data_IF_035963805517
#
_entry.id   IF_035963805517
#
_cell.length_a   1.000
_cell.length_b   1.000
_cell.length_c   1.000
_cell.angle_alpha   90.00
_cell.angle_beta   90.00
_cell.angle_gamma   90.00
#
_symmetry.space_group_name_H-M   'P 1'
#
loop_
_entity.id
_entity.type
_entity.pdbx_description
1 polymer ?
#
# COMPACT_ATOMS: atom_id res chain seq x y z
N UNK A 1 -15.41 8.13 -27.26
CA UNK A 1 -14.98 9.82 -26.54
C UNK A 1 -14.29 9.80 -25.44
N UNK A 2 -15.23 10.24 -24.60
CA UNK A 2 -14.34 10.09 -22.96
C UNK A 2 -13.14 9.12 -22.14
N UNK A 3 -14.37 7.59 -22.77
CA UNK A 3 -13.03 6.66 -22.52
C UNK A 3 -11.95 6.73 -23.63
N UNK A 4 -12.08 6.47 -24.64
CA UNK A 4 -11.03 6.67 -25.63
C UNK A 4 -9.68 7.68 -25.59
N UNK A 5 -10.09 8.89 -24.70
CA UNK A 5 -8.77 9.31 -24.30
C UNK A 5 -8.37 9.66 -22.77
N UNK A 6 -8.84 8.71 -22.45
CA UNK A 6 -8.68 8.08 -20.93
C UNK A 6 -9.11 8.62 -19.69
N UNK A 7 -9.92 9.61 -20.10
CA UNK A 7 -10.74 10.57 -19.09
C UNK A 7 -11.03 9.84 -17.47
N UNK A 8 -12.37 8.95 -18.76
CA UNK A 8 -12.94 7.16 -17.72
C UNK A 8 -12.03 6.16 -18.31
N UNK A 9 -11.46 5.61 -17.27
CA UNK A 9 -10.12 4.69 -17.26
C UNK A 9 -11.19 3.55 -17.10
N UNK A 10 -12.26 3.53 -16.88
CA UNK A 10 -13.62 1.84 -17.16
C UNK A 10 -14.05 2.35 -16.74
N UNK A 11 -15.07 1.93 -16.94
CA UNK A 11 -16.85 1.77 -16.12
C UNK A 11 -17.30 0.01 -15.90
N UNK A 12 -17.60 -0.47 -14.46
CA UNK A 12 -17.68 -1.99 -14.40
C UNK A 12 -18.11 -1.92 -12.62
N UNK A 13 -18.82 -2.67 -12.27
CA UNK A 13 -18.57 -3.17 -11.02
C UNK A 13 -17.58 -3.23 -10.11
N UNK A 14 -17.44 -2.49 -8.51
CA UNK A 14 -16.39 -3.07 -7.56
C UNK A 14 -17.15 -3.78 -6.63
N UNK A 15 -16.68 -4.57 -6.51
CA UNK A 15 -17.26 -5.78 -5.35
C UNK A 15 -16.58 -5.68 -3.99
N UNK A 16 -17.71 -5.45 -2.88
CA UNK A 16 -17.04 -4.88 -1.66
C UNK A 16 -16.00 -6.27 -0.68
N UNK A 17 -14.81 -5.88 -0.81
CA UNK A 17 -13.82 -6.63 -0.51
C UNK A 17 -13.82 -6.87 1.27
N UNK A 18 -14.64 -6.61 1.90
CA UNK A 18 -14.83 -7.00 3.26
C UNK A 18 -16.11 -7.32 3.74
N UNK A 19 -16.49 -7.64 2.74
CA UNK A 19 -17.85 -8.94 2.38
C UNK A 19 -16.81 -10.45 1.87
N UNK A 20 -15.41 -9.94 1.15
CA UNK A 20 -14.99 -11.38 0.99
C UNK A 20 -13.91 -11.90 1.97
N UNK A 21 -14.14 -11.39 3.18
CA UNK A 21 -12.90 -11.74 4.25
C UNK A 21 -12.03 -11.23 4.62
N UNK A 22 -11.14 -10.22 4.06
CA UNK A 22 -10.37 -9.90 4.15
C UNK A 22 -9.95 -8.55 5.93
N UNK A 23 -10.19 -9.26 6.92
CA UNK A 23 -10.01 -8.09 8.24
C UNK A 23 -9.25 -7.37 8.39
N UNK A 24 -7.63 -8.06 8.29
CA UNK A 24 -6.15 -7.77 8.87
C UNK A 24 -6.05 -7.02 7.49
N UNK A 25 -5.80 -5.01 7.61
CA UNK A 25 -5.65 -3.96 6.66
C UNK A 25 -4.25 -3.64 7.35
N UNK A 26 -3.23 -3.51 6.85
CA UNK A 26 -1.73 -2.57 7.32
C UNK A 26 -1.06 -1.89 6.42
N UNK A 27 -1.21 -0.79 6.43
CA UNK A 27 -0.08 0.37 6.00
C UNK A 27 1.44 -0.01 6.28
N UNK A 28 2.11 -1.28 5.66
CA UNK A 28 3.28 -1.07 6.02
C UNK A 28 4.36 0.25 5.37
N UNK A 29 4.84 0.63 6.06
CA UNK A 29 5.89 1.74 5.24
C UNK A 29 7.49 1.70 6.04
N UNK A 30 8.03 1.58 5.02
CA UNK A 30 9.29 1.62 5.23
C UNK A 30 10.82 2.35 4.40
N UNK A 31 11.92 2.80 4.94
CA UNK A 31 12.82 3.87 4.70
C UNK A 31 13.52 2.74 3.52
N UNK A 32 13.84 3.02 2.80
CA UNK A 32 14.54 2.23 1.84
C UNK A 32 15.91 3.46 1.22
N UNK A 33 16.92 2.89 0.87
CA UNK A 33 18.31 3.79 0.18
C UNK A 33 17.47 4.49 -1.36
N UNK A 34 17.40 5.49 -1.25
CA UNK A 34 16.45 6.47 -2.06
C UNK A 34 16.82 5.90 -3.98
N UNK A 35 18.24 5.30 -4.30
CA UNK A 35 18.57 4.45 -5.35
C UNK A 35 18.30 3.27 -5.55
N UNK A 36 17.33 2.76 -4.69
CA UNK A 36 16.83 1.02 -4.52
C UNK A 36 15.43 1.25 -5.06
N UNK A 37 14.78 2.29 -4.04
CA UNK A 37 13.38 2.25 -4.54
C UNK A 37 12.54 2.40 -5.70
N UNK A 38 13.08 2.89 -6.95
CA UNK A 38 13.00 1.82 -8.14
C UNK A 38 12.70 0.92 -8.40
N UNK A 39 13.95 -0.31 -8.13
CA UNK A 39 14.15 -1.66 -8.06
C UNK A 39 13.34 -2.04 -7.51
N UNK A 40 12.80 -1.90 -5.80
CA UNK A 40 12.36 -3.00 -5.16
C UNK A 40 11.10 -2.62 -4.31
N UNK A 41 10.26 -1.04 -5.13
CA UNK A 41 9.11 -0.68 -5.15
C UNK A 41 8.08 -1.72 -6.13
N UNK A 42 8.50 -1.73 -7.30
CA UNK A 42 7.98 -3.18 -8.22
C UNK A 42 7.90 -4.23 -7.67
N UNK A 43 8.91 -5.17 -7.13
CA UNK A 43 8.83 -6.50 -6.25
C UNK A 43 7.89 -6.36 -5.19
N UNK A 44 8.39 -5.03 -4.55
CA UNK A 44 7.23 -5.11 -3.03
C UNK A 44 5.88 -5.46 -3.83
N UNK A 45 5.64 -4.25 -4.43
CA UNK A 45 4.13 -4.25 -5.23
C UNK A 45 3.84 -5.06 -6.26
N UNK A 46 4.48 -6.36 -6.55
CA UNK A 46 3.89 -7.53 -7.22
C UNK A 46 3.48 -8.52 -6.62
N UNK A 47 4.06 -8.56 -5.39
CA UNK A 47 3.24 -9.76 -4.22
C UNK A 47 2.03 -9.99 -4.25
N UNK A 48 1.19 -10.83 -3.93
CA UNK A 48 0.25 -11.11 -4.53
C UNK A 48 -0.98 -10.14 -3.05
N UNK A 49 -0.42 -10.32 -1.77
CA UNK A 49 -1.48 -9.71 -1.02
C UNK A 49 -0.97 -8.20 -1.12
N UNK A 50 0.02 -7.65 -1.72
CA UNK A 50 -0.07 -6.39 -1.67
C UNK A 50 -0.68 -5.85 -2.86
N UNK A 51 -1.90 -4.81 -2.46
CA UNK A 51 -2.88 -4.48 -3.15
C UNK A 51 -2.31 -3.00 -4.14
N UNK A 52 -1.56 -2.09 -2.97
CA UNK A 52 -1.25 -0.70 -3.76
C UNK A 52 0.25 -0.80 -2.83
N UNK A 53 1.26 0.10 -3.98
CA UNK A 53 2.83 0.40 -3.53
C UNK A 53 2.63 1.59 -4.00
N UNK A 54 3.24 2.43 -2.98
CA UNK A 54 3.72 3.93 -3.47
C UNK A 54 5.39 4.33 -2.89
N UNK A 55 5.86 5.38 -3.73
CA UNK A 55 6.52 5.82 -3.67
C UNK A 55 6.07 7.17 -2.89
N UNK A 56 6.65 7.63 -1.50
CA UNK A 56 6.52 9.11 -1.22
C UNK A 56 8.14 9.87 -0.75
N UNK A 57 7.57 11.58 -0.49
CA UNK A 57 9.06 11.78 -0.10
C UNK A 57 9.23 11.82 1.27
N UNK A 58 10.22 11.86 1.63
CA UNK A 58 10.53 11.20 3.07
C UNK A 58 10.16 13.35 3.65
N UNK A 59 10.12 13.06 5.02
CA UNK A 59 9.41 14.67 5.63
C UNK A 59 10.76 14.40 7.12
N UNK A 60 11.77 14.49 7.06
CA UNK A 60 13.06 14.31 8.32
C UNK A 60 12.69 15.41 8.81
N UNK A 61 12.95 15.08 10.22
CA UNK A 61 13.63 13.64 11.34
C UNK A 61 12.21 12.89 11.57
N UNK A 62 11.00 13.67 11.51
CA UNK A 62 9.91 12.98 12.08
C UNK A 62 9.70 11.95 11.16
N UNK A 63 9.64 11.70 9.70
CA UNK A 63 9.03 10.94 8.86
C UNK A 63 10.82 10.15 7.99
N UNK A 64 10.55 9.45 8.21
CA UNK A 64 11.74 8.50 7.23
C UNK A 64 11.26 7.70 6.25
N UNK A 65 9.72 7.42 6.26
CA UNK A 65 9.44 6.23 5.23
C UNK A 65 9.19 6.80 4.04
N UNK A 66 9.74 6.05 2.92
CA UNK A 66 9.85 6.60 1.57
C UNK A 66 8.71 5.64 0.18
N UNK A 67 8.47 4.32 1.30
CA UNK A 67 8.21 3.09 0.49
C UNK A 67 6.56 3.16 1.18
N UNK A 68 5.54 3.23 0.97
CA UNK A 68 4.45 2.44 1.03
C UNK A 68 3.60 1.33 1.12
N UNK A 69 3.27 0.22 1.17
CA UNK A 69 2.72 -1.20 0.90
C UNK A 69 1.21 -1.31 1.44
N UNK A 70 0.37 -1.53 1.27
CA UNK A 70 -0.60 -1.60 1.40
C UNK A 70 -1.10 -3.13 2.09
N UNK A 71 -0.92 -3.39 2.87
CA UNK A 71 -0.50 -5.07 3.25
C UNK A 71 -2.31 -6.05 3.84
N UNK A 72 -2.66 -7.02 2.99
CA UNK A 72 -4.25 -7.18 3.43
C UNK A 72 -3.87 -8.75 4.05
N UNK A 73 -5.14 -9.39 5.02
CA UNK A 73 -4.77 -10.79 5.83
C UNK A 73 -5.93 -10.77 5.81
N UNK A 74 -6.31 -12.12 7.07
CA UNK A 74 -7.26 -12.45 7.66
C UNK A 74 -7.34 -11.85 8.83
N UNK A 75 -6.16 -11.76 9.42
CA UNK A 75 -6.35 -10.88 11.18
C UNK A 75 -4.78 -10.16 10.72
N UNK A 76 -4.50 -9.35 11.98
CA UNK A 76 -3.30 -8.87 11.83
C UNK A 76 -1.96 -9.58 12.24
N UNK A 77 -1.97 -11.24 12.41
CA UNK A 77 -0.92 -11.64 12.48
C UNK A 77 -0.61 -12.52 10.78
N UNK A 78 -1.18 -12.23 10.59
CA UNK A 78 -0.99 -12.56 9.23
C UNK A 78 -0.46 -11.52 8.36
N UNK A 79 -0.84 -10.40 8.57
CA UNK A 79 -0.32 -9.09 8.45
C UNK A 79 0.77 -9.19 8.19
N UNK A 80 1.55 -9.72 9.81
CA UNK A 80 2.82 -9.37 10.41
C UNK A 80 3.42 -10.13 9.89
N UNK A 81 3.28 -11.29 9.19
CA UNK A 81 3.85 -12.37 8.75
C UNK A 81 4.23 -12.52 7.47
N UNK A 82 3.33 -11.22 6.57
CA UNK A 82 3.67 -10.60 5.48
C UNK A 82 4.32 -9.80 5.41
N UNK A 83 4.29 -9.05 6.26
CA UNK A 83 5.30 -7.92 6.38
C UNK A 83 6.10 -7.99 6.81
N UNK A 84 6.98 -9.30 7.38
CA UNK A 84 8.42 -9.90 7.85
C UNK A 84 8.84 -10.39 6.08
N UNK A 85 7.91 -11.05 5.26
CA UNK A 85 8.21 -11.84 3.97
C UNK A 85 8.83 -10.26 3.25
N UNK A 86 8.11 -9.21 3.46
CA UNK A 86 8.03 -8.01 2.59
C UNK A 86 9.74 -7.84 3.11
N UNK A 87 10.07 -7.51 4.30
CA UNK A 87 11.19 -7.00 5.08
C UNK A 87 12.46 -8.17 4.61
N UNK A 88 12.21 -9.21 4.55
CA UNK A 88 12.96 -10.30 4.01
C UNK A 88 13.54 -10.11 2.55
N UNK A 89 12.45 -9.97 1.66
CA UNK A 89 12.36 -9.47 0.24
C UNK A 89 13.70 -8.23 0.29
N UNK A 90 13.22 -7.02 0.95
CA UNK A 90 14.23 -6.05 0.68
C UNK A 90 16.09 -5.83 1.56
N UNK A 91 15.67 -6.85 2.68
CA UNK A 91 16.83 -7.49 3.04
C UNK A 91 17.90 -6.43 4.04
N UNK A 92 18.99 -6.03 3.20
CA UNK A 92 19.56 -4.83 3.74
C UNK A 92 19.62 -3.34 3.36
N UNK A 93 18.66 -3.58 2.40
CA UNK A 93 17.97 -2.30 1.98
C UNK A 93 16.72 -1.66 3.15
N UNK A 94 16.34 -2.26 4.34
CA UNK A 94 15.43 -2.38 4.89
C UNK A 94 16.03 -1.23 6.09
N UNK A 95 16.03 -0.16 5.91
CA UNK A 95 16.89 0.74 7.04
C UNK A 95 15.73 0.82 8.50
N UNK A 96 14.25 0.26 8.54
CA UNK A 96 13.14 0.51 9.65
C UNK A 96 12.07 0.55 9.09
N UNK A 97 11.30 -0.03 9.33
CA UNK A 97 10.25 0.31 8.61
C UNK A 97 8.61 0.16 10.03
N UNK A 98 7.46 -0.01 9.77
CA UNK A 98 6.60 0.04 10.57
C UNK A 98 5.24 -0.16 10.33
N UNK A 99 4.04 -0.33 11.12
CA UNK A 99 2.77 -0.92 10.44
C UNK A 99 1.55 -0.16 11.44
N UNK A 100 1.61 0.80 10.45
CA UNK A 100 0.34 1.18 10.59
C UNK A 100 -1.29 0.96 10.56
N UNK A 101 -1.47 0.37 11.73
CA UNK A 101 -3.12 -0.24 11.85
C UNK A 101 -3.60 0.76 11.48
N UNK A 102 -5.34 0.34 10.71
CA UNK A 102 -6.45 0.83 10.89
C UNK A 102 -7.17 0.63 11.80
N UNK A 103 -7.96 1.74 12.56
CA UNK A 103 -8.42 1.43 14.17
C UNK A 103 -9.63 1.68 13.98
N UNK A 104 -10.15 2.69 13.67
CA UNK A 104 -11.28 3.65 12.78
C UNK A 104 -11.02 4.29 11.89
N UNK A 105 -12.19 4.32 10.76
CA UNK A 105 -12.58 4.54 9.58
C UNK A 105 -12.92 5.94 9.65
N UNK A 106 -12.82 7.02 9.67
CA UNK A 106 -12.90 8.60 10.08
C UNK A 106 -13.91 8.64 8.85
N UNK A 107 -13.21 8.72 7.39
CA UNK A 107 -13.80 9.22 6.47
C UNK A 107 -13.68 7.59 5.26
N UNK A 108 -14.65 7.82 4.25
CA UNK A 108 -14.15 6.83 3.13
C UNK A 108 -15.62 7.26 2.15
N UNK A 109 -15.24 7.83 1.48
CA UNK A 109 -15.62 8.61 0.23
C UNK A 109 -15.17 8.57 -1.26
N UNK A 110 -15.96 8.36 -1.98
CA UNK A 110 -15.09 8.89 -3.38
C UNK A 110 -15.48 10.32 -4.07
N UNK A 111 -13.81 10.72 -4.57
CA UNK A 111 -13.75 11.98 -5.27
C UNK A 111 -15.67 12.21 -5.87
N UNK A 112 -15.86 13.60 -5.70
CA UNK A 112 -17.38 13.65 -5.99
C UNK A 112 -16.77 15.26 -7.39
N UNK A 113 -16.68 15.04 -8.16
CA UNK A 113 -16.46 16.45 -9.10
C UNK A 113 -17.53 17.23 -9.26
N UNK A 114 -17.26 18.33 -9.24
CA UNK A 114 -18.33 19.63 -9.18
C UNK A 114 -18.24 19.70 -11.01
N UNK A 115 -19.70 19.58 -11.59
CA UNK A 115 -20.07 20.34 -12.77
C UNK A 115 -19.16 21.38 -13.29
#
# INVERSE_FOLDING_TARGET
KMLETGVIRRIGAVPNHYALGYRGNGMSVWDLPGARIGELGPKVGALDFVTHCYQRPRRLPDWPYNLFAMVHGRDRGEVEEKVREIAALLGVDDRGHEILYSTRILKKTGLRLAA
#
